data_IF_285527293760
#
_entry.id   IF_285527293760
#
_cell.length_a   1.000
_cell.length_b   1.000
_cell.length_c   1.000
_cell.angle_alpha   90.00
_cell.angle_beta   90.00
_cell.angle_gamma   90.00
#
_symmetry.space_group_name_H-M   'P 1'
#
loop_
_entity.id
_entity.type
_entity.pdbx_description
1 polymer ?
#
# COMPACT_ATOMS: atom_id res chain seq x y z
N UNK A 1 82.42 15.08 -20.41
CA UNK A 1 81.99 16.26 -21.11
C UNK A 1 80.60 16.06 -20.57
N UNK A 2 79.75 17.14 -19.88
CA UNK A 2 79.50 18.47 -19.36
C UNK A 2 79.07 18.86 -18.02
N UNK A 3 79.19 19.16 -16.82
CA UNK A 3 79.47 20.20 -15.91
C UNK A 3 77.63 20.33 -15.57
N UNK A 4 77.31 20.17 -14.71
CA UNK A 4 77.60 20.73 -13.12
C UNK A 4 76.43 22.46 -13.18
N UNK A 5 76.25 22.35 -12.19
CA UNK A 5 75.82 23.74 -10.99
C UNK A 5 74.74 24.20 -11.09
N UNK A 6 74.06 24.81 -9.96
CA UNK A 6 73.53 26.06 -9.69
C UNK A 6 71.76 25.88 -9.48
N UNK A 7 71.74 26.35 -8.49
CA UNK A 7 71.69 27.53 -7.31
C UNK A 7 71.15 26.71 -5.42
N UNK A 8 71.76 27.09 -4.96
CA UNK A 8 70.76 26.91 -3.33
C UNK A 8 70.42 28.55 -3.32
N UNK A 9 69.03 28.70 -2.66
CA UNK A 9 68.71 29.72 -1.90
C UNK A 9 68.20 30.80 -2.60
N UNK A 10 66.62 30.40 -2.94
CA UNK A 10 65.55 31.71 -3.22
C UNK A 10 64.50 31.20 -2.23
N UNK A 11 64.32 32.08 -0.91
CA UNK A 11 63.01 32.41 -0.65
C UNK A 11 61.85 31.09 0.14
N UNK A 12 62.26 30.58 1.31
CA UNK A 12 61.36 31.42 2.47
C UNK A 12 59.87 31.38 1.34
N UNK A 13 58.41 31.30 1.99
CA UNK A 13 57.58 31.39 1.71
C UNK A 13 56.87 30.47 0.77
N UNK A 14 57.05 28.74 1.35
CA UNK A 14 56.05 28.10 0.74
C UNK A 14 54.71 27.76 2.24
N UNK A 15 54.28 28.84 2.13
CA UNK A 15 52.96 29.04 3.50
C UNK A 15 52.15 27.67 2.90
N UNK A 16 52.25 26.91 4.14
CA UNK A 16 51.01 25.65 4.34
C UNK A 16 50.15 26.33 4.27
N UNK A 17 49.35 25.83 3.03
CA UNK A 17 47.73 26.46 3.11
C UNK A 17 47.17 25.26 3.31
N UNK A 18 46.82 24.85 4.60
CA UNK A 18 46.15 24.02 5.28
C UNK A 18 45.13 24.92 5.14
N UNK A 19 44.12 24.73 3.89
CA UNK A 19 42.96 25.12 3.93
C UNK A 19 42.06 24.28 4.91
N UNK A 20 41.60 25.18 5.86
CA UNK A 20 40.51 25.04 6.72
C UNK A 20 39.74 24.67 6.30
N UNK A 21 39.17 23.49 6.25
CA UNK A 21 38.09 22.55 5.57
C UNK A 21 37.15 23.38 6.85
N UNK A 22 36.54 24.22 6.84
CA UNK A 22 35.07 25.23 7.90
C UNK A 22 34.43 23.63 7.40
N UNK A 23 33.95 22.89 8.14
CA UNK A 23 32.93 21.96 8.53
C UNK A 23 31.87 23.05 8.40
N UNK A 24 30.93 23.16 7.56
CA UNK A 24 30.24 23.59 7.25
C UNK A 24 29.26 22.85 8.24
N UNK A 25 28.78 23.49 10.21
CA UNK A 25 27.93 23.42 10.68
C UNK A 25 26.36 23.15 10.20
N UNK A 26 26.24 21.28 10.00
CA UNK A 26 25.17 20.86 9.49
C UNK A 26 23.98 22.20 10.26
N UNK A 27 23.37 23.06 9.44
CA UNK A 27 21.84 23.73 10.06
C UNK A 27 20.99 23.20 10.29
N UNK A 28 20.91 23.09 11.85
CA UNK A 28 19.73 22.47 12.50
C UNK A 28 18.32 22.80 11.77
N UNK A 29 17.71 22.32 11.03
CA UNK A 29 16.40 23.17 11.08
C UNK A 29 15.28 23.59 12.20
N UNK A 30 14.83 24.33 12.13
CA UNK A 30 13.90 24.97 13.02
C UNK A 30 12.49 25.03 12.69
N UNK A 31 11.18 24.86 13.41
CA UNK A 31 10.24 25.08 13.13
C UNK A 31 9.61 26.47 13.54
N UNK A 32 9.01 27.43 12.98
CA UNK A 32 8.27 28.71 13.90
C UNK A 32 7.16 28.61 13.15
N UNK A 33 5.54 28.47 14.10
CA UNK A 33 4.01 28.60 13.72
C UNK A 33 3.73 30.40 14.07
N UNK A 34 3.44 30.94 13.29
CA UNK A 34 2.73 32.13 13.63
C UNK A 34 3.56 32.99 14.52
N UNK A 35 5.28 32.37 14.57
CA UNK A 35 6.24 33.47 14.79
C UNK A 35 6.69 32.94 16.52
N UNK A 36 5.97 31.89 16.56
CA UNK A 36 6.15 30.66 17.73
C UNK A 36 7.28 29.94 17.25
N UNK A 37 8.63 29.90 17.69
CA UNK A 37 9.73 28.74 17.75
C UNK A 37 9.37 27.97 18.44
N UNK A 38 9.28 26.91 17.96
CA UNK A 38 9.14 25.34 18.67
C UNK A 38 10.35 24.92 19.14
N UNK A 39 10.02 24.34 20.69
CA UNK A 39 10.93 23.33 20.98
C UNK A 39 10.50 21.67 20.55
N UNK A 40 11.46 21.32 19.91
CA UNK A 40 11.72 20.19 19.33
C UNK A 40 12.72 19.50 19.92
N UNK A 41 12.50 18.13 20.44
CA UNK A 41 13.17 17.31 21.29
C UNK A 41 14.08 16.04 19.91
N UNK A 42 13.24 16.29 18.52
CA UNK A 42 13.67 15.82 17.12
C UNK A 42 13.83 17.08 16.37
N UNK A 43 14.74 17.55 15.77
CA UNK A 43 14.62 18.23 14.70
C UNK A 43 14.09 18.04 13.46
N UNK A 44 13.86 18.85 12.22
CA UNK A 44 13.01 18.24 11.18
C UNK A 44 13.86 17.94 10.50
N UNK A 45 14.22 16.60 9.38
CA UNK A 45 14.97 16.26 9.00
C UNK A 45 14.22 16.20 7.25
N UNK A 46 15.57 15.99 5.89
CA UNK A 46 15.03 16.33 5.09
C UNK A 46 15.92 14.83 4.31
N UNK A 47 14.59 14.17 3.42
CA UNK A 47 14.37 12.71 3.04
C UNK A 47 14.16 12.96 1.65
N UNK A 48 15.40 12.67 0.60
CA UNK A 48 14.72 13.07 -0.35
C UNK A 48 14.09 14.43 -0.83
N UNK A 49 14.87 15.35 -0.93
CA UNK A 49 14.07 16.60 -1.16
C UNK A 49 12.63 16.54 0.12
N UNK A 50 12.31 16.41 0.94
CA UNK A 50 10.99 16.46 1.69
C UNK A 50 11.30 16.72 3.08
N UNK A 51 10.79 17.60 3.50
CA UNK A 51 11.14 17.94 4.88
C UNK A 51 10.26 16.94 5.68
N UNK A 52 10.84 16.29 6.97
CA UNK A 52 9.92 15.45 7.55
C UNK A 52 9.90 16.12 9.02
N UNK A 53 9.28 16.73 9.72
CA UNK A 53 8.55 17.06 10.66
C UNK A 53 8.20 16.34 11.87
N UNK A 54 8.24 16.05 12.86
CA UNK A 54 7.99 15.78 14.17
C UNK A 54 6.22 16.36 14.64
N UNK A 55 5.37 15.52 14.41
CA UNK A 55 3.95 15.23 13.89
C UNK A 55 3.16 15.98 15.65
N UNK A 56 3.68 15.19 16.85
CA UNK A 56 3.05 15.77 17.97
C UNK A 56 3.27 17.45 17.96
N UNK A 57 4.41 17.82 18.35
CA UNK A 57 4.73 19.21 18.04
C UNK A 57 3.78 20.44 17.36
N UNK A 58 4.05 19.81 16.08
CA UNK A 58 3.27 20.82 14.87
C UNK A 58 1.98 20.73 14.75
N UNK A 59 1.29 19.48 15.67
CA UNK A 59 -0.54 19.23 15.39
C UNK A 59 -0.32 20.05 16.71
N UNK A 60 -0.03 20.03 17.44
CA UNK A 60 -0.33 20.55 19.01
C UNK A 60 -0.61 22.31 19.10
N UNK A 61 1.34 22.88 18.05
CA UNK A 61 1.00 24.31 17.93
C UNK A 61 -0.12 24.31 17.06
N UNK A 62 -0.76 23.93 16.20
CA UNK A 62 -1.52 24.15 15.19
C UNK A 62 -3.16 23.71 15.25
N UNK A 63 -3.01 23.41 16.72
CA UNK A 63 -4.69 23.23 17.67
C UNK A 63 -4.77 21.79 17.59
N UNK A 64 -4.46 20.98 17.00
CA UNK A 64 -4.56 19.39 16.75
C UNK A 64 -4.65 18.18 18.25
N UNK A 65 -5.52 17.61 18.30
CA UNK A 65 -4.95 16.42 19.04
C UNK A 65 -4.46 15.59 18.61
N UNK A 66 -3.46 14.42 18.93
CA UNK A 66 -2.56 13.70 18.36
C UNK A 66 -3.40 12.46 18.88
N UNK A 67 -4.06 10.90 18.83
CA UNK A 67 -4.20 9.90 19.08
C UNK A 67 -3.33 9.02 18.65
N UNK A 68 -2.27 8.34 18.95
CA UNK A 68 -1.70 6.75 18.39
C UNK A 68 -2.48 5.51 19.01
N UNK A 69 -1.98 5.11 18.04
CA UNK A 69 -2.65 3.65 18.41
C UNK A 69 -2.13 2.41 17.72
N UNK A 70 -1.32 1.66 18.30
CA UNK A 70 -0.18 0.54 17.10
C UNK A 70 0.76 1.59 16.18
N UNK A 71 0.62 1.43 15.04
CA UNK A 71 0.90 1.66 13.76
C UNK A 71 0.00 3.01 13.78
N UNK A 72 -0.90 2.88 14.12
CA UNK A 72 -1.83 4.19 13.53
C UNK A 72 -1.78 5.05 14.01
N UNK A 73 -1.22 6.65 13.29
CA UNK A 73 -1.70 8.19 13.99
C UNK A 73 -3.15 8.52 13.43
N UNK A 74 -3.34 9.31 14.39
CA UNK A 74 -4.88 10.20 14.43
C UNK A 74 -4.81 11.66 14.56
N UNK A 75 -4.93 12.78 13.83
CA UNK A 75 -4.98 13.78 14.21
C UNK A 75 -6.11 14.49 14.15
N UNK A 76 -6.89 15.59 15.18
CA UNK A 76 -8.27 15.79 14.71
C UNK A 76 -8.20 17.14 15.33
N UNK A 77 -9.11 18.12 14.80
CA UNK A 77 -9.27 19.90 14.96
C UNK A 77 -10.79 19.73 14.35
N UNK A 78 -11.81 20.79 14.86
CA UNK A 78 -12.67 21.21 14.60
C UNK A 78 -13.24 20.61 12.98
N UNK A 79 -14.01 19.35 12.28
CA UNK A 79 -14.29 19.28 11.10
C UNK A 79 -13.39 18.10 10.47
N UNK A 80 -11.99 18.50 11.13
CA UNK A 80 -10.87 17.88 10.49
C UNK A 80 -10.25 16.44 11.22
N UNK A 81 -10.09 15.53 10.49
CA UNK A 81 -9.76 14.39 10.88
C UNK A 81 -8.39 13.53 10.13
N UNK A 82 -7.21 13.76 10.27
CA UNK A 82 -6.06 13.32 9.72
C UNK A 82 -5.76 11.39 10.69
N UNK A 83 -5.99 10.99 9.71
CA UNK A 83 -5.46 9.53 9.44
C UNK A 83 -4.25 9.25 8.68
N UNK A 84 -3.22 8.34 9.52
CA UNK A 84 -1.97 8.12 9.33
C UNK A 84 -1.39 6.73 9.46
N UNK A 85 -0.55 6.06 8.97
CA UNK A 85 0.30 4.96 9.65
C UNK A 85 1.66 5.10 9.60
N UNK A 86 2.21 4.90 10.44
CA UNK A 86 3.74 4.26 10.54
C UNK A 86 4.12 3.55 9.16
N UNK A 87 5.04 3.82 8.40
CA UNK A 87 5.63 3.08 7.10
C UNK A 87 4.84 3.25 5.73
N UNK A 88 3.95 4.15 6.25
CA UNK A 88 2.59 4.19 4.91
C UNK A 88 2.83 5.22 4.11
N UNK A 89 2.98 5.93 2.88
CA UNK A 89 2.84 6.24 1.89
C UNK A 89 1.78 7.17 1.42
N UNK A 90 0.23 6.44 2.24
CA UNK A 90 -0.77 6.63 1.77
C UNK A 90 -1.62 7.09 3.37
N UNK A 91 -1.98 8.71 3.40
CA UNK A 91 -2.62 9.35 4.60
C UNK A 91 -3.93 9.36 4.00
N UNK A 92 -4.84 9.60 4.65
CA UNK A 92 -6.45 10.30 5.04
C UNK A 92 -6.55 11.72 5.59
N UNK A 93 -7.66 12.63 5.02
CA UNK A 93 -8.05 14.02 5.55
C UNK A 93 -9.27 13.69 5.33
N UNK A 94 -10.62 13.70 6.31
CA UNK A 94 -11.45 13.43 5.98
C UNK A 94 -11.94 12.15 5.10
N UNK A 95 -11.25 11.01 4.68
CA UNK A 95 -11.28 10.62 4.37
C UNK A 95 -10.85 10.21 3.39
N UNK A 96 -10.43 11.47 2.71
CA UNK A 96 -9.76 11.45 1.36
C UNK A 96 -8.57 11.05 1.51
N UNK A 97 -8.32 10.10 0.31
CA UNK A 97 -6.64 9.84 0.05
C UNK A 97 -5.72 10.78 -0.41
N UNK A 98 -4.34 11.16 0.42
CA UNK A 98 -3.54 11.66 0.01
C UNK A 98 -2.11 10.85 0.02
N UNK A 99 -1.52 11.02 -1.30
CA UNK A 99 -0.08 9.98 -1.16
C UNK A 99 0.53 11.11 -1.17
N UNK A 100 1.59 10.59 -0.04
CA UNK A 100 2.88 11.41 0.53
C UNK A 100 3.89 11.25 -0.61
N UNK A 101 4.50 11.92 -0.74
CA UNK A 101 6.06 11.72 -1.26
C UNK A 101 7.09 10.85 -0.21
N UNK A 102 6.84 10.70 0.94
CA UNK A 102 8.01 9.83 1.83
C UNK A 102 6.98 9.72 3.09
N UNK A 103 7.37 8.09 3.27
CA UNK A 103 6.19 7.56 4.11
C UNK A 103 6.74 8.15 5.52
N UNK A 104 5.38 7.92 6.23
CA UNK A 104 5.43 8.07 7.98
C UNK A 104 6.52 7.49 8.46
N UNK A 105 7.42 7.77 9.21
CA UNK A 105 8.63 7.53 9.66
C UNK A 105 8.51 7.69 11.41
N UNK A 106 9.75 6.54 12.16
CA UNK A 106 10.00 6.92 13.07
C UNK A 106 11.40 7.25 13.17
N UNK A 107 12.21 8.46 13.87
CA UNK A 107 13.62 9.10 14.72
C UNK A 107 13.67 9.31 15.57
N UNK A 108 14.26 8.33 16.30
CA UNK A 108 14.20 8.58 17.50
C UNK A 108 13.26 8.70 18.52
N UNK A 109 12.30 7.48 17.85
CA UNK A 109 10.95 7.42 18.96
C UNK A 109 10.17 8.60 18.91
N UNK A 110 10.39 9.45 17.31
CA UNK A 110 9.31 10.17 17.01
C UNK A 110 8.85 10.16 16.13
N UNK A 111 7.50 10.37 15.57
CA UNK A 111 6.81 10.20 14.26
C UNK A 111 7.04 11.14 13.63
N UNK A 112 7.90 10.91 12.70
CA UNK A 112 7.99 12.21 11.54
C UNK A 112 7.13 12.26 10.57
N UNK A 113 6.05 13.04 9.97
CA UNK A 113 5.49 13.31 8.26
C UNK A 113 6.40 14.40 7.14
N UNK A 114 5.66 13.81 6.57
CA UNK A 114 5.82 15.53 5.34
C UNK A 114 5.66 16.89 5.52
N UNK A 115 5.83 17.88 6.13
CA UNK A 115 5.87 19.21 6.36
C UNK A 115 4.54 19.39 5.65
N UNK A 116 4.63 19.60 4.05
CA UNK A 116 3.93 19.99 3.11
C UNK A 116 2.72 19.56 3.40
N UNK A 117 2.47 17.89 3.94
CA UNK A 117 1.36 17.37 3.79
C UNK A 117 0.17 18.07 4.61
N UNK A 118 1.19 18.05 5.82
CA UNK A 118 0.18 18.25 7.43
C UNK A 118 -0.28 19.85 6.98
N UNK A 119 0.39 21.01 6.32
CA UNK A 119 0.11 22.33 6.10
C UNK A 119 -0.77 22.29 5.12
N UNK A 120 -0.97 21.71 3.61
CA UNK A 120 -1.89 21.66 3.15
C UNK A 120 -3.19 20.92 3.56
N UNK A 121 -3.20 19.96 4.94
CA UNK A 121 -4.03 19.55 4.84
C UNK A 121 -4.64 20.58 6.08
N UNK A 122 -4.24 21.35 6.31
CA UNK A 122 -4.83 22.72 7.70
C UNK A 122 -5.15 23.44 6.52
N UNK A 123 -4.52 24.00 5.60
CA UNK A 123 -4.60 24.99 4.26
C UNK A 123 -3.47 26.39 5.15
N UNK A 124 -2.35 25.78 5.64
CA UNK A 124 -1.53 26.39 6.30
C UNK A 124 -0.87 26.73 5.44
N UNK A 125 -0.12 27.82 5.47
CA UNK A 125 1.12 28.18 4.31
C UNK A 125 2.57 28.35 5.11
N UNK A 126 3.28 28.00 4.27
CA UNK A 126 4.37 27.60 4.20
C UNK A 126 5.52 28.08 3.92
N UNK A 127 6.53 28.82 4.96
CA UNK A 127 7.59 29.32 4.02
C UNK A 127 9.29 29.17 4.67
N UNK A 128 10.32 29.74 4.57
CA UNK A 128 11.76 29.48 4.66
C UNK A 128 12.15 30.65 5.11
N UNK A 129 12.66 31.01 6.11
CA UNK A 129 13.67 31.93 5.90
C UNK A 129 15.55 31.53 7.45
N UNK A 130 15.98 31.92 6.75
CA UNK A 130 17.41 31.54 7.44
C UNK A 130 17.65 30.80 7.98
N UNK A 131 17.12 29.17 7.55
CA UNK A 131 17.15 27.46 8.36
C UNK A 131 16.12 27.80 8.93
N UNK A 132 15.14 28.11 9.42
CA UNK A 132 13.71 28.33 10.09
C UNK A 132 12.32 28.01 8.86
N UNK A 133 11.91 27.12 8.86
CA UNK A 133 11.02 26.40 8.34
C UNK A 133 9.72 27.78 9.25
N UNK A 134 8.58 28.19 8.41
CA UNK A 134 7.71 29.36 9.25
C UNK A 134 6.32 28.51 8.62
N UNK A 135 5.54 28.39 9.81
CA UNK A 135 4.29 28.40 9.54
C UNK A 135 3.53 29.15 9.93
N UNK A 136 2.18 29.75 9.02
CA UNK A 136 1.32 30.64 9.27
C UNK A 136 0.33 29.71 9.48
N UNK A 137 -0.52 30.40 10.18
CA UNK A 137 -2.37 29.78 10.44
C UNK A 137 -2.90 31.10 9.31
N UNK A 138 -2.89 31.48 8.40
CA UNK A 138 -3.41 31.83 7.49
C UNK A 138 -4.27 30.75 6.57
N UNK A 139 -5.10 30.06 7.25
CA UNK A 139 -6.10 28.41 6.77
C UNK A 139 -6.73 29.17 5.54
N UNK A 140 -6.21 28.72 4.39
CA UNK A 140 -6.87 29.03 2.94
C UNK A 140 -7.63 27.49 3.23
N UNK A 141 -9.02 27.81 2.26
CA UNK A 141 -10.07 26.95 2.05
C UNK A 141 -9.29 25.45 1.10
N UNK A 142 -9.40 24.86 1.78
CA UNK A 142 -9.03 23.00 1.28
C UNK A 142 -9.81 22.50 1.09
N UNK A 143 -9.71 21.36 -0.04
CA UNK A 143 -10.66 20.48 -0.81
C UNK A 143 -11.12 19.70 0.76
N UNK A 144 -10.61 19.12 2.10
CA UNK A 144 -11.37 18.56 2.86
C UNK A 144 -12.02 18.71 3.76
N UNK A 145 -12.65 20.03 3.82
CA UNK A 145 -13.82 20.21 3.73
C UNK A 145 -15.17 19.71 3.21
N UNK A 146 -15.65 18.79 3.63
CA UNK A 146 -16.87 18.16 3.16
C UNK A 146 -18.48 19.20 3.62
N UNK A 147 -18.59 20.39 4.84
CA UNK A 147 -19.52 21.21 4.88
C UNK A 147 -20.71 20.18 5.06
N UNK A 148 -21.03 18.94 5.57
CA UNK A 148 -22.13 18.01 5.98
C UNK A 148 -22.11 18.02 7.22
N UNK A 149 -22.99 17.36 7.78
CA UNK A 149 -23.06 17.09 9.40
C UNK A 149 -22.56 15.99 10.09
N UNK A 150 -21.70 15.40 9.05
CA UNK A 150 -21.01 14.29 9.03
C UNK A 150 -19.48 14.13 9.83
N UNK A 151 -18.82 13.35 9.74
CA UNK A 151 -16.87 12.96 10.21
C UNK A 151 -17.07 11.49 9.58
N UNK A 152 -15.65 11.83 8.46
CA UNK A 152 -15.22 11.15 8.17
C UNK A 152 -13.74 10.14 8.87
N UNK A 153 -13.66 8.86 9.62
CA UNK A 153 -12.21 8.46 9.62
C UNK A 153 -11.77 7.59 9.13
N UNK A 154 -10.72 6.96 8.37
CA UNK A 154 -10.60 6.00 7.79
C UNK A 154 -11.58 5.61 6.76
N UNK A 155 -12.32 4.48 6.82
CA UNK A 155 -13.49 3.62 6.08
C UNK A 155 -14.78 3.77 6.81
N UNK A 156 -15.03 4.83 7.52
CA UNK A 156 -16.17 5.40 8.46
C UNK A 156 -16.59 6.24 8.36
N UNK A 157 -17.96 6.60 8.34
CA UNK A 157 -18.76 7.99 8.76
C UNK A 157 -19.30 8.20 9.66
N UNK A 158 -19.78 8.74 10.21
CA UNK A 158 -20.29 9.12 11.75
C UNK A 158 -21.08 10.05 11.25
N UNK A 159 -22.70 10.08 11.47
CA UNK A 159 -23.66 10.77 11.47
C UNK A 159 -23.37 11.63 13.02
N UNK A 160 -23.93 12.79 12.67
CA UNK A 160 -22.95 13.91 13.70
C UNK A 160 -24.67 14.22 14.35
N UNK A 161 -25.57 14.10 14.00
CA UNK A 161 -27.32 15.27 13.97
C UNK A 161 -27.86 13.70 15.20
N UNK A 162 -29.24 14.59 15.19
CA UNK A 162 -29.93 14.08 15.89
C UNK A 162 -30.98 12.98 14.96
N UNK A 163 -30.44 13.76 13.58
CA UNK A 163 -31.04 12.99 12.59
C UNK A 163 -31.30 12.44 11.99
N UNK A 164 -32.20 11.18 11.50
CA UNK A 164 -32.00 10.20 10.42
C UNK A 164 -32.00 10.67 9.19
N UNK A 165 -31.06 9.88 8.52
CA UNK A 165 -30.88 10.22 7.18
C UNK A 165 -31.19 9.01 5.83
N UNK A 166 -32.06 9.45 5.11
CA UNK A 166 -32.45 8.55 4.03
C UNK A 166 -30.75 8.23 3.54
N UNK A 167 -29.74 8.69 3.27
CA UNK A 167 -29.14 8.35 2.14
C UNK A 167 -27.53 8.90 2.00
N UNK A 168 -26.95 8.53 2.19
CA UNK A 168 -25.04 9.26 2.48
C UNK A 168 -24.86 8.62 1.15
N UNK A 169 -24.40 9.97 -0.31
CA UNK A 169 -23.45 8.77 -1.19
C UNK A 169 -22.44 9.38 -1.08
N UNK A 170 -21.11 8.03 -1.11
CA UNK A 170 -20.16 8.19 -1.21
C UNK A 170 -19.75 7.63 -2.99
N UNK A 171 -18.95 8.29 -3.71
CA UNK A 171 -17.97 8.43 -4.72
C UNK A 171 -17.40 7.49 -4.55
N UNK A 172 -17.18 6.12 -5.19
CA UNK A 172 -15.63 5.66 -5.14
C UNK A 172 -15.06 5.55 -6.65
N UNK A 173 -13.72 6.14 -6.42
CA UNK A 173 -12.70 6.47 -7.93
C UNK A 173 -11.79 4.93 -7.79
N UNK A 174 -11.81 4.24 -9.22
CA UNK A 174 -11.10 3.68 -9.54
C UNK A 174 -10.39 4.01 -10.87
N UNK A 175 -8.46 3.51 -10.83
CA UNK A 175 -8.21 3.89 -12.23
C UNK A 175 -8.26 2.77 -12.78
N UNK A 176 -8.57 2.58 -14.00
CA UNK A 176 -8.61 1.57 -15.25
C UNK A 176 -7.53 1.65 -16.03
N UNK A 177 -6.16 0.96 -15.67
CA UNK A 177 -4.77 1.17 -16.18
C UNK A 177 -5.22 0.73 -17.83
N UNK A 178 -6.01 -0.33 -18.26
CA UNK A 178 -5.86 -0.33 -19.92
C UNK A 178 -6.66 0.85 -20.42
N UNK A 179 -7.76 1.32 -19.98
CA UNK A 179 -8.36 2.41 -20.65
C UNK A 179 -7.54 3.57 -20.10
N UNK A 180 -7.04 4.15 -19.05
CA UNK A 180 -5.91 4.96 -18.74
C UNK A 180 -7.34 6.09 -18.38
N UNK A 181 -8.12 5.29 -17.52
CA UNK A 181 -9.30 6.56 -17.24
C UNK A 181 -9.40 6.42 -15.66
N UNK A 182 -10.22 7.18 -15.00
CA UNK A 182 -10.70 7.33 -14.14
C UNK A 182 -12.11 6.67 -13.65
N UNK A 183 -13.02 5.40 -13.21
CA UNK A 183 -14.33 5.17 -13.72
C UNK A 183 -14.58 5.46 -11.95
N UNK A 184 -16.01 6.65 -11.92
CA UNK A 184 -16.93 6.42 -10.45
C UNK A 184 -17.94 5.90 -10.46
N UNK A 185 -18.05 5.38 -9.10
CA UNK A 185 -19.24 4.68 -8.37
C UNK A 185 -19.63 5.09 -7.30
N UNK A 186 -21.36 5.37 -7.34
CA UNK A 186 -21.89 6.51 -6.49
C UNK A 186 -22.33 5.11 -5.61
N UNK A 187 -22.67 4.01 -6.23
CA UNK A 187 -23.60 2.77 -5.47
C UNK A 187 -23.02 2.03 -4.73
N UNK A 188 -21.70 1.62 -4.70
CA UNK A 188 -20.33 0.93 -4.02
C UNK A 188 -20.35 0.99 -2.35
N UNK A 189 -20.41 2.70 -2.13
CA UNK A 189 -19.92 3.02 -0.79
C UNK A 189 -21.20 3.82 -0.56
N UNK A 190 -22.25 3.84 -1.05
CA UNK A 190 -24.08 4.74 -0.48
C UNK A 190 -24.22 3.71 0.88
N UNK A 191 -24.53 4.93 1.60
CA UNK A 191 -25.48 3.93 2.63
C UNK A 191 -26.49 4.69 3.28
N UNK A 192 -27.24 3.75 2.72
CA UNK A 192 -28.74 3.74 2.72
C UNK A 192 -29.44 3.56 4.55
N UNK A 193 -30.21 4.49 5.02
CA UNK A 193 -30.97 4.78 6.34
C UNK A 193 -29.71 4.66 7.13
N UNK A 194 -29.31 5.83 6.98
CA UNK A 194 -28.22 6.41 7.63
C UNK A 194 -28.59 7.52 9.42
N UNK A 195 -28.63 6.13 10.33
CA UNK A 195 -29.28 6.13 11.55
C UNK A 195 -28.69 7.78 12.49
N UNK A 196 -29.40 8.26 13.16
CA UNK A 196 -28.48 9.80 14.05
C UNK A 196 -27.79 9.05 15.06
N UNK A 197 -26.74 9.89 14.78
CA UNK A 197 -25.40 9.62 15.90
C UNK A 197 -25.01 8.06 15.41
N UNK A 198 -25.00 7.48 14.85
CA UNK A 198 -24.67 6.42 14.32
C UNK A 198 -23.08 6.54 13.75
N UNK A 199 -22.39 5.31 13.35
CA UNK A 199 -21.32 4.89 12.65
C UNK A 199 -21.06 3.59 11.85
N UNK A 200 -21.07 4.10 10.68
CA UNK A 200 -21.07 2.95 9.52
C UNK A 200 -19.89 2.73 8.77
N UNK A 201 -19.15 1.59 8.73
CA UNK A 201 -18.26 1.63 7.47
C UNK A 201 -18.96 1.46 6.29
N UNK A 202 -17.96 2.45 5.03
CA UNK A 202 -18.61 2.47 4.05
C UNK A 202 -18.16 1.71 2.90
N UNK A 203 -17.10 1.20 2.98
CA UNK A 203 -16.18 0.02 2.24
C UNK A 203 -15.15 -0.45 2.62
N UNK A 204 -14.41 -1.60 2.07
CA UNK A 204 -13.19 -1.99 2.42
C UNK A 204 -11.82 -1.69 1.47
N UNK A 205 -11.97 -1.06 0.58
CA UNK A 205 -11.39 -0.96 -0.73
C UNK A 205 -9.82 -0.36 0.48
N UNK A 206 -8.76 -0.73 -0.24
CA UNK A 206 -7.41 -0.18 -0.41
C UNK A 206 -6.81 0.30 -1.17
N UNK A 207 -6.37 1.50 -1.13
CA UNK A 207 -5.53 2.69 -2.00
C UNK A 207 -4.11 2.19 -2.81
N UNK A 208 -4.13 1.90 -3.75
CA UNK A 208 -3.30 1.34 -4.45
C UNK A 208 -3.61 -0.14 -4.52
N UNK A 209 -4.76 -0.73 -4.50
CA UNK A 209 -5.42 -2.31 -4.84
C UNK A 209 -5.80 -2.73 -6.11
N UNK A 210 -5.99 -3.74 -6.72
CA UNK A 210 -6.18 -3.85 -7.90
C UNK A 210 -7.71 -4.99 -7.34
N UNK A 211 -8.86 -4.41 -8.37
CA UNK A 211 -10.01 -5.36 -7.78
C UNK A 211 -9.89 -6.64 -8.52
N UNK A 212 -10.35 -7.65 -8.17
CA UNK A 212 -10.08 -8.83 -8.89
C UNK A 212 -11.24 -9.21 -9.85
N UNK A 213 -12.36 -8.16 -10.12
CA UNK A 213 -14.05 -8.34 -10.58
C UNK A 213 -13.36 -7.46 -11.77
N UNK A 214 -12.92 -6.10 -11.60
CA UNK A 214 -13.15 -5.20 -12.81
C UNK A 214 -11.90 -4.84 -13.07
N UNK A 215 -10.29 -5.19 -12.63
CA UNK A 215 -9.15 -5.40 -12.96
C UNK A 215 -8.62 -3.72 -12.56
N UNK A 216 -9.46 -2.83 -11.75
CA UNK A 216 -9.11 -1.44 -11.75
C UNK A 216 -8.46 -1.39 -10.41
N UNK A 217 -7.51 -0.26 -9.99
CA UNK A 217 -7.28 0.22 -8.85
C UNK A 217 -8.18 1.46 -7.95
N UNK A 218 -8.45 0.92 -6.93
CA UNK A 218 -9.10 1.83 -6.46
C UNK A 218 -8.10 2.92 -5.72
N UNK A 219 -8.13 3.81 -6.10
CA UNK A 219 -7.65 5.09 -5.46
C UNK A 219 -8.00 6.39 -4.46
N UNK A 220 -9.48 6.04 -4.35
CA UNK A 220 -10.27 6.37 -3.20
C UNK A 220 -11.52 7.03 -3.03
N UNK A 221 -12.68 7.56 -2.51
CA UNK A 221 -13.60 8.26 -2.33
C UNK A 221 -13.49 9.39 -1.89
N UNK A 222 -15.39 10.01 -2.27
CA UNK A 222 -15.47 11.68 -1.46
C UNK A 222 -16.99 11.07 -1.16
N UNK A 223 -17.09 12.10 -0.34
CA UNK A 223 -18.56 12.74 0.18
C UNK A 223 -19.15 13.16 -0.87
N UNK A 224 -20.25 12.65 -1.80
CA UNK A 224 -21.11 13.82 -3.05
C UNK A 224 -22.13 14.43 -2.14
N UNK A 225 -22.91 13.90 -1.59
CA UNK A 225 -24.31 14.40 -0.69
C UNK A 225 -25.15 13.81 0.45
N UNK A 226 -25.94 14.24 0.76
CA UNK A 226 -26.62 13.86 1.91
C UNK A 226 -27.74 13.90 2.17
N UNK A 227 -28.44 12.92 1.92
CA UNK A 227 -30.48 13.23 1.52
C UNK A 227 -30.61 12.80 2.70
N UNK A 228 -32.13 13.73 3.29
CA UNK A 228 -33.04 13.60 4.21
C UNK A 228 -34.37 12.31 3.54
N UNK A 229 -34.85 12.07 4.61
CA UNK A 229 -36.59 11.51 4.03
C UNK A 229 -37.17 12.60 3.92
N UNK A 230 -37.85 12.50 2.70
CA UNK A 230 -39.25 13.38 2.57
C UNK A 230 -40.31 13.61 3.69
N UNK A 231 -40.28 14.66 4.41
CA UNK A 231 -41.24 14.75 5.08
C UNK A 231 -42.79 15.06 4.62
N UNK A 232 -43.28 14.13 4.22
CA UNK A 232 -44.95 14.14 3.90
C UNK A 232 -45.44 15.04 4.17
N UNK A 233 -45.44 16.36 3.95
CA UNK A 233 -46.46 17.45 4.02
C UNK A 233 -47.27 17.57 3.06
N UNK A 234 -48.45 18.08 3.63
CA UNK A 234 -50.11 17.88 2.51
C UNK A 234 -49.89 18.44 1.65
N UNK A 235 -50.49 18.10 0.49
CA UNK A 235 -50.40 18.59 -1.28
C UNK A 235 -50.43 19.96 -1.80
N UNK A 236 -50.20 20.89 -0.87
CA UNK A 236 -49.05 21.82 -0.93
C UNK A 236 -47.51 21.17 -1.19
N UNK A 237 -46.95 21.46 -2.44
CA UNK A 237 -45.34 20.97 -3.07
C UNK A 237 -44.93 21.92 -2.81
N UNK A 238 -44.00 21.89 -1.31
CA UNK A 238 -42.77 23.14 -1.15
C UNK A 238 -41.67 22.39 -1.40
N UNK A 239 -41.19 23.04 -2.84
CA UNK A 239 -39.88 22.53 -3.85
C UNK A 239 -38.83 22.83 -2.89
N UNK A 240 -38.48 22.82 -1.48
CA UNK A 240 -37.97 22.91 -0.27
C UNK A 240 -36.39 22.53 -1.06
N UNK A 241 -35.48 22.93 -1.28
CA UNK A 241 -34.15 22.78 -1.97
C UNK A 241 -33.50 21.75 -0.80
N UNK A 242 -33.69 21.39 0.69
CA UNK A 242 -33.63 21.53 2.11
C UNK A 242 -33.46 19.21 1.46
N UNK A 243 -33.62 18.95 0.50
CA UNK A 243 -34.40 17.46 0.85
C UNK A 243 -32.61 16.88 0.42
N UNK A 244 -31.66 17.67 -0.13
CA UNK A 244 -30.25 16.74 -0.86
C UNK A 244 -29.38 17.77 -0.41
N UNK A 245 -28.42 17.71 0.28
CA UNK A 245 -27.20 18.56 0.91
C UNK A 245 -25.77 18.26 0.21
N UNK A 246 -25.93 19.02 -0.71
CA UNK A 246 -24.60 18.74 -1.56
C UNK A 246 -23.27 19.00 -1.01
N UNK A 247 -21.96 18.55 -0.72
CA UNK A 247 -20.50 18.47 -0.39
C UNK A 247 -20.40 19.94 -1.71
N UNK A 248 -20.04 21.20 -1.45
CA UNK A 248 -19.83 22.00 -1.88
C UNK A 248 -17.71 21.79 -2.21
N UNK A 249 -17.16 21.19 -1.83
CA UNK A 249 -15.77 20.48 -1.98
C UNK A 249 -15.82 18.94 -3.12
N UNK A 250 -16.85 18.62 -3.63
CA UNK A 250 -16.60 17.17 -3.74
C UNK A 250 -15.86 17.58 -5.35
N UNK A 251 -16.43 18.72 -6.88
CA UNK A 251 -16.14 18.90 -7.50
C UNK A 251 -14.54 18.88 -7.79
N UNK A 252 -13.59 19.93 -6.19
CA UNK A 252 -12.33 19.88 -6.45
C UNK A 252 -11.74 18.60 -6.30
N UNK A 253 -12.21 17.47 -4.96
CA UNK A 253 -11.97 15.95 -4.36
C UNK A 253 -11.73 15.18 -5.96
N UNK A 254 -12.73 15.73 -6.81
CA UNK A 254 -13.23 14.41 -8.39
C UNK A 254 -12.04 14.82 -8.96
N UNK A 255 -11.57 16.79 -9.61
CA UNK A 255 -10.83 16.98 -10.19
C UNK A 255 -9.02 16.40 -9.46
N UNK A 256 -8.87 16.46 -7.84
CA UNK A 256 -8.07 15.84 -7.76
C UNK A 256 -7.40 14.09 -8.30
N UNK A 257 -8.53 13.49 -7.57
CA UNK A 257 -8.52 12.28 -7.80
C UNK A 257 -8.20 11.97 -9.45
N UNK A 258 -8.69 12.82 -10.38
CA UNK A 258 -8.51 12.50 -11.79
C UNK A 258 -7.49 13.52 -12.34
N UNK A 259 -6.30 13.86 -11.82
CA UNK A 259 -5.25 14.69 -11.78
C UNK A 259 -4.72 13.59 -12.04
N UNK A 260 -3.54 14.02 -13.40
CA UNK A 260 -2.54 12.73 -13.58
C UNK A 260 -1.48 13.05 -12.62
N UNK A 261 -1.04 14.21 -12.21
CA UNK A 261 0.03 13.95 -11.13
C UNK A 261 -0.74 13.01 -9.61
N UNK A 262 -1.81 12.71 -9.36
CA UNK A 262 -2.29 11.50 -8.26
C UNK A 262 -2.68 10.70 -8.94
N UNK A 263 -3.01 10.16 -10.14
CA UNK A 263 -2.58 8.81 -11.28
C UNK A 263 -1.19 8.74 -11.27
N UNK A 264 0.13 9.13 -11.35
CA UNK A 264 0.91 9.02 -11.33
C UNK A 264 1.88 8.90 -9.86
N UNK A 265 1.51 9.06 -9.23
CA UNK A 265 1.41 8.12 -7.82
C UNK A 265 1.03 7.41 -7.46
N UNK A 266 -0.48 6.99 -7.80
CA UNK A 266 -0.99 5.70 -7.38
C UNK A 266 -0.11 4.69 -8.61
N UNK A 267 0.49 4.97 -9.84
CA UNK A 267 0.65 4.04 -10.53
C UNK A 267 2.48 3.84 -10.29
N UNK A 268 2.93 4.98 -9.36
CA UNK A 268 4.12 4.59 -8.94
C UNK A 268 3.78 3.99 -7.65
N UNK A 269 3.36 3.67 -7.19
CA UNK A 269 2.95 3.10 -5.86
C UNK A 269 2.46 1.61 -6.07
N UNK A 270 1.68 1.61 -7.22
CA UNK A 270 1.49 -0.80 -7.53
C UNK A 270 2.75 -0.95 -7.76
N UNK A 271 3.67 -0.42 -8.78
CA UNK A 271 4.90 -0.14 -9.59
C UNK A 271 5.64 -1.06 -8.34
N UNK A 272 6.04 0.45 -7.35
CA UNK A 272 6.96 -0.20 -6.20
C UNK A 272 6.21 -1.82 -5.45
N UNK A 273 5.09 -1.77 -5.50
CA UNK A 273 4.81 -2.79 -4.26
C UNK A 273 4.73 -4.42 -5.72
N UNK A 274 4.34 -4.49 -6.85
CA UNK A 274 5.16 -5.32 -7.97
C UNK A 274 6.67 -5.46 -7.84
N UNK A 275 7.58 -4.78 -7.63
CA UNK A 275 8.93 -4.38 -8.05
C UNK A 275 9.28 -5.30 -6.71
N UNK A 276 8.58 -4.93 -5.38
CA UNK A 276 8.94 -5.59 -4.65
C UNK A 276 8.70 -6.91 -4.05
N UNK A 277 7.54 -7.38 -4.77
CA UNK A 277 7.01 -8.66 -4.74
C UNK A 277 7.63 -9.57 -5.37
N UNK A 278 8.26 -9.34 -6.54
CA UNK A 278 9.35 -9.78 -7.51
C UNK A 278 10.83 -9.91 -6.95
N UNK A 279 11.04 -8.79 -6.32
CA UNK A 279 12.16 -8.90 -5.74
C UNK A 279 12.29 -10.14 -4.45
N UNK A 280 11.45 -10.40 -3.56
CA UNK A 280 11.43 -11.35 -3.16
C UNK A 280 11.03 -12.77 -3.64
N UNK A 281 10.37 -12.63 -4.52
CA UNK A 281 10.00 -14.18 -5.40
C UNK A 281 11.58 -14.74 -5.75
N UNK A 282 12.36 -13.46 -6.44
CA UNK A 282 13.64 -13.66 -6.86
C UNK A 282 14.75 -14.03 -6.12
N UNK A 283 14.63 -13.20 -4.74
CA UNK A 283 15.43 -14.36 -3.54
C UNK A 283 15.03 -15.34 -3.31
N UNK A 284 14.13 -15.71 -3.24
CA UNK A 284 13.23 -17.07 -2.26
C UNK A 284 13.95 -18.15 -4.12
N UNK A 285 13.38 -17.64 -5.37
CA UNK A 285 13.56 -18.49 -6.50
C UNK A 285 15.16 -18.97 -6.25
N UNK A 286 16.00 -17.94 -5.95
CA UNK A 286 17.61 -18.73 -5.50
C UNK A 286 17.44 -19.58 -4.67
N UNK A 287 16.90 -19.26 -3.07
CA UNK A 287 16.98 -20.28 -2.12
C UNK A 287 16.47 -21.62 -2.93
N UNK A 288 15.44 -21.59 -4.02
CA UNK A 288 15.19 -22.81 -4.40
C UNK A 288 15.74 -23.14 -5.29
N UNK A 289 17.28 -23.09 -5.72
CA UNK A 289 17.93 -23.40 -6.71
C UNK A 289 17.55 -23.20 -8.02
N UNK A 290 17.20 -22.30 -8.37
CA UNK A 290 16.52 -22.03 -9.59
C UNK A 290 15.16 -22.47 -10.13
N UNK A 291 14.58 -23.23 -9.12
CA UNK A 291 13.85 -24.46 -9.85
C UNK A 291 12.22 -23.23 -9.87
N UNK A 292 11.67 -22.96 -10.80
CA UNK A 292 10.21 -22.29 -10.84
C UNK A 292 9.19 -22.11 -9.94
N UNK A 293 9.08 -23.60 -9.16
CA UNK A 293 8.11 -24.28 -8.63
C UNK A 293 8.58 -24.51 -6.88
N UNK A 294 8.31 -24.06 -5.80
CA UNK A 294 8.87 -24.74 -4.79
C UNK A 294 7.52 -25.78 -4.20
N UNK A 295 8.00 -26.73 -3.84
CA UNK A 295 7.43 -27.49 -2.99
C UNK A 295 7.23 -27.18 -2.16
N UNK A 296 6.01 -26.46 -1.65
CA UNK A 296 5.76 -25.96 0.01
C UNK A 296 5.51 -27.45 1.27
N UNK A 297 4.10 -28.21 0.67
CA UNK A 297 4.02 -29.33 0.75
C UNK A 297 3.62 -30.30 0.32
N UNK A 298 3.09 -31.60 1.02
CA UNK A 298 3.09 -32.80 0.79
C UNK A 298 2.18 -33.76 1.60
N UNK A 299 1.15 -34.25 0.90
CA UNK A 299 0.18 -35.08 1.89
C UNK A 299 -0.18 -36.61 1.10
N UNK A 300 -0.56 -37.51 1.69
CA UNK A 300 -1.37 -38.57 1.42
C UNK A 300 -2.67 -38.80 1.37
N UNK A 301 -4.04 -38.51 0.95
CA UNK A 301 -5.08 -38.60 1.15
C UNK A 301 -5.67 -39.94 0.55
N UNK A 302 -7.13 -40.35 0.65
CA UNK A 302 -7.25 -41.42 0.35
C UNK A 302 -9.19 -41.22 -0.21
N UNK A 303 -9.42 -41.61 -1.16
CA UNK A 303 -10.33 -40.87 -2.18
C UNK A 303 -11.67 -41.77 -1.13
N UNK A 304 -12.92 -41.78 -1.77
CA UNK A 304 -13.49 -42.31 -1.57
C UNK A 304 -14.04 -44.31 -1.39
N UNK A 305 -13.00 -44.56 -2.07
CA UNK A 305 -12.76 -45.96 -2.20
C UNK A 305 -11.76 -46.21 -1.90
N UNK A 306 -11.24 -45.80 -0.96
CA UNK A 306 -9.83 -45.86 -0.13
C UNK A 306 -8.14 -46.02 -1.05
N UNK A 307 -8.63 -45.64 -2.48
CA UNK A 307 -7.35 -45.50 -3.22
C UNK A 307 -6.47 -44.32 -2.56
N UNK A 308 -4.65 -44.33 -2.64
CA UNK A 308 -4.52 -43.27 -2.17
C UNK A 308 -4.39 -42.45 -3.18
N UNK A 309 -3.76 -40.91 -2.50
CA UNK A 309 -3.98 -39.93 -3.30
C UNK A 309 -2.76 -38.93 -2.82
N UNK A 310 -1.50 -38.15 -4.09
CA UNK A 310 -0.62 -37.45 -3.38
C UNK A 310 -1.59 -36.01 -3.37
N UNK A 311 -1.23 -35.09 -2.67
CA UNK A 311 -1.70 -34.05 -2.44
C UNK A 311 -0.23 -33.00 -2.49
N UNK A 312 -0.34 -32.01 -3.27
CA UNK A 312 1.25 -31.18 -3.55
C UNK A 312 0.72 -30.05 -3.57
N UNK A 313 1.28 -29.15 -2.59
CA UNK A 313 0.81 -27.82 -2.09
C UNK A 313 2.23 -27.35 -3.07
N UNK A 314 2.17 -26.26 -3.91
CA UNK A 314 3.65 -25.92 -5.08
C UNK A 314 3.22 -24.16 -4.63
N UNK A 315 4.95 -23.60 -4.89
CA UNK A 315 4.48 -22.30 -5.07
C UNK A 315 5.10 -21.94 -6.14
N UNK A 316 4.50 -20.79 -7.18
CA UNK A 316 5.24 -20.15 -8.52
C UNK A 316 6.12 -18.93 -7.97
N UNK A 317 7.36 -19.19 -8.03
CA UNK A 317 8.37 -18.40 -7.44
C UNK A 317 9.09 -17.78 -8.63
N UNK A 318 7.81 -17.83 -10.12
CA UNK A 318 8.60 -16.64 -10.89
C UNK A 318 7.32 -15.23 -11.17
N UNK A 319 8.04 -14.60 -11.89
CA UNK A 319 7.11 -13.54 -12.42
C UNK A 319 6.14 -13.83 -13.43
N UNK A 320 6.17 -15.36 -14.33
CA UNK A 320 5.36 -15.51 -15.41
C UNK A 320 3.97 -16.45 -14.59
N UNK A 321 2.91 -16.39 -15.73
CA UNK A 321 1.92 -17.42 -15.00
C UNK A 321 2.18 -18.95 -15.43
N UNK A 322 2.05 -20.20 -14.42
CA UNK A 322 2.43 -21.44 -15.08
C UNK A 322 1.43 -22.05 -15.15
N UNK A 323 1.15 -22.83 -16.23
CA UNK A 323 -0.12 -23.26 -17.02
C UNK A 323 0.13 -24.42 -17.28
N UNK A 324 1.24 -25.61 -16.79
CA UNK A 324 1.50 -26.78 -16.74
C UNK A 324 2.64 -27.11 -16.15
N UNK A 325 3.09 -28.41 -15.29
CA UNK A 325 4.35 -28.66 -15.10
C UNK A 325 4.13 -30.58 -14.31
N UNK A 326 5.56 -31.31 -14.75
CA UNK A 326 5.43 -32.07 -14.67
C UNK A 326 6.20 -32.50 -12.97
N UNK A 327 6.02 -33.64 -12.13
CA UNK A 327 6.73 -34.04 -11.26
C UNK A 327 6.50 -35.52 -11.14
N UNK A 328 7.60 -36.15 -10.09
CA UNK A 328 7.96 -37.11 -9.92
C UNK A 328 7.87 -37.25 -8.20
N UNK A 329 7.32 -38.69 -7.79
CA UNK A 329 7.50 -38.90 -6.60
C UNK A 329 7.64 -40.62 -6.53
N UNK A 330 8.72 -40.81 -5.23
CA UNK A 330 8.83 -42.27 -4.65
C UNK A 330 8.01 -42.66 -3.57
N UNK A 331 7.11 -43.92 -4.32
CA UNK A 331 5.55 -44.20 -3.22
C UNK A 331 6.34 -45.18 -2.07
N UNK A 332 6.08 -44.91 -0.74
CA UNK A 332 6.68 -46.22 0.44
C UNK A 332 5.08 -46.16 1.57
N UNK A 333 5.40 -47.41 1.79
CA UNK A 333 4.33 -47.59 3.02
C UNK A 333 4.66 -47.17 4.27
N UNK A 334 4.13 -47.37 5.55
CA UNK A 334 4.31 -47.29 6.87
C UNK A 334 5.24 -47.74 7.23
N UNK A 335 5.70 -48.89 6.89
CA UNK A 335 6.87 -49.50 7.06
C UNK A 335 8.56 -48.90 6.02
N UNK A 336 8.36 -48.15 5.60
CA UNK A 336 9.33 -47.36 4.08
C UNK A 336 10.09 -48.12 3.68
N UNK A 337 9.18 -49.65 3.06
CA UNK A 337 9.50 -50.61 2.10
C UNK A 337 8.87 -49.73 0.84
N UNK A 338 9.17 -50.06 -0.58
CA UNK A 338 9.24 -48.92 -1.81
C UNK A 338 7.81 -49.63 -2.12
N UNK A 339 6.70 -48.97 -2.45
CA UNK A 339 5.49 -49.23 -2.94
C UNK A 339 5.78 -49.55 -4.83
N UNK A 340 5.97 -50.85 -5.21
CA UNK A 340 6.18 -50.69 -6.43
C UNK A 340 4.60 -50.70 -7.16
N UNK A 341 4.98 -49.92 -8.51
CA UNK A 341 4.02 -50.01 -9.38
C UNK A 341 3.34 -52.01 -10.01
N UNK A 342 2.01 -52.44 -10.39
CA UNK A 342 1.65 -53.44 -10.54
C UNK A 342 2.16 -53.96 -11.95
N UNK A 343 3.14 -54.97 -11.70
CA UNK A 343 3.86 -55.49 -12.81
C UNK A 343 5.18 -54.44 -12.96
N UNK A 344 5.45 -54.19 -11.96
CA UNK A 344 6.81 -53.23 -12.57
C UNK A 344 7.88 -52.74 -11.26
N UNK A 345 8.79 -52.96 -11.65
CA UNK A 345 10.04 -52.85 -10.13
C UNK A 345 10.00 -51.47 -9.32
N UNK A 346 9.40 -50.40 -10.63
CA UNK A 346 9.36 -48.78 -10.18
C UNK A 346 8.40 -48.65 -9.18
N UNK A 347 8.93 -47.69 -8.04
CA UNK A 347 8.44 -47.45 -7.13
C UNK A 347 7.92 -45.68 -7.36
N UNK A 348 8.70 -45.60 -8.86
CA UNK A 348 8.37 -44.09 -9.01
C UNK A 348 7.45 -43.51 -10.02
N UNK A 349 6.22 -42.46 -9.21
CA UNK A 349 4.68 -42.26 -10.19
C UNK A 349 5.54 -40.56 -10.56
N UNK A 350 4.71 -40.51 -11.78
CA UNK A 350 4.93 -39.43 -12.48
C UNK A 350 3.67 -38.73 -12.65
N UNK A 351 3.66 -37.59 -12.15
CA UNK A 351 2.60 -36.14 -12.23
C UNK A 351 2.56 -35.56 -13.43
N UNK A 352 1.68 -35.33 -13.79
CA UNK A 352 1.75 -33.87 -14.70
C UNK A 352 0.09 -33.49 -14.18
N UNK A 353 0.38 -31.93 -14.04
CA UNK A 353 -0.46 -31.06 -14.13
C UNK A 353 -1.21 -29.89 -15.23
N UNK A 354 -1.48 -29.85 -15.40
CA UNK A 354 -2.21 -29.13 -17.21
C UNK A 354 -3.48 -28.05 -16.88
N UNK A 355 -3.40 -27.48 -17.50
CA UNK A 355 -4.42 -26.51 -17.83
C UNK A 355 -4.73 -25.51 -16.49
N UNK A 356 -3.63 -24.85 -15.55
CA UNK A 356 -3.46 -24.68 -14.78
C UNK A 356 -3.45 -22.82 -14.84
N UNK A 357 -3.90 -21.88 -13.86
CA UNK A 357 -3.39 -20.86 -14.01
C UNK A 357 -2.60 -20.09 -13.02
N UNK A 358 -1.60 -20.40 -12.28
CA UNK A 358 -0.78 -20.29 -10.97
C UNK A 358 -0.24 -19.21 -11.64
N UNK A 359 -0.59 -18.26 -11.03
CA UNK A 359 -0.08 -16.48 -11.12
C UNK A 359 1.31 -16.01 -10.25
N UNK A 360 1.76 -15.60 -10.69
CA UNK A 360 3.53 -15.00 -10.16
C UNK A 360 2.65 -14.90 -8.65
N UNK A 361 3.84 -15.20 -7.87
CA UNK A 361 3.95 -15.99 -6.01
C UNK A 361 2.86 -16.78 -5.52
N UNK A 362 1.69 -17.10 -6.31
CA UNK A 362 0.56 -17.65 -5.84
C UNK A 362 1.26 -19.45 -5.72
N UNK A 363 0.13 -19.66 -4.84
CA UNK A 363 0.22 -21.14 -3.87
C UNK A 363 -1.31 -22.06 -5.26
N UNK A 364 -0.78 -23.48 -5.21
CA UNK A 364 -2.51 -24.06 -5.60
C UNK A 364 -1.00 -25.52 -4.94
N UNK A 365 -2.70 -25.91 -4.71
CA UNK A 365 -2.13 -27.63 -4.60
C UNK A 365 -2.90 -28.53 -5.48
N UNK A 366 -2.50 -29.57 -6.44
CA UNK A 366 -2.69 -30.35 -7.06
C UNK A 366 -2.64 -32.09 -6.50
N UNK A 367 -3.60 -32.15 -7.02
CA UNK A 367 -4.06 -33.95 -6.44
C UNK A 367 -3.60 -34.69 -7.18
N UNK A 368 -2.88 -35.89 -7.02
CA UNK A 368 -3.16 -37.34 -8.08
C UNK A 368 -3.35 -38.36 -7.43
N UNK A 369 -4.48 -38.94 -7.90
CA UNK A 369 -4.76 -40.14 -7.58
C UNK A 369 -3.83 -41.52 -8.07
N UNK A 370 -3.09 -42.17 -7.18
CA UNK A 370 -1.68 -43.55 -7.00
C UNK A 370 -1.99 -44.59 -7.70
N UNK A 371 -2.92 -44.61 -8.83
CA UNK A 371 -3.29 -45.87 -9.34
C UNK A 371 -2.25 -46.78 -9.60
N UNK A 372 -2.38 -47.88 -8.88
CA UNK A 372 -1.35 -49.28 -9.43
C UNK A 372 -0.43 -48.65 -8.25
N UNK A 373 -0.38 -48.08 -7.32
CA UNK A 373 0.65 -47.92 -6.23
C UNK A 373 -0.42 -47.78 -4.83
N UNK A 374 -1.39 -49.09 -5.09
CA UNK A 374 -2.49 -48.98 -3.44
C UNK A 374 -2.05 -49.20 -2.08
N UNK A 375 -0.78 -49.26 -2.30
CA UNK A 375 -0.50 -49.72 -0.51
C UNK A 375 0.32 -48.08 0.00
N UNK A 376 0.38 -47.31 -1.03
CA UNK A 376 0.91 -45.82 -0.51
C UNK A 376 0.72 -45.05 0.75
N UNK A 377 1.46 -44.86 1.80
CA UNK A 377 1.00 -44.38 3.04
C UNK A 377 1.29 -42.79 2.82
N UNK A 378 3.05 -42.70 2.67
CA UNK A 378 3.55 -41.93 2.41
C UNK A 378 4.41 -41.68 1.06
N UNK A 379 5.11 -40.48 0.33
CA UNK A 379 6.08 -40.14 -0.85
C UNK A 379 7.04 -39.40 0.10
N UNK A 380 8.41 -39.80 -0.71
CA UNK A 380 9.40 -39.49 -0.98
C UNK A 380 10.00 -38.48 -2.30
N UNK A 381 11.33 -38.11 -2.02
CA UNK A 381 11.94 -37.91 -3.40
C UNK A 381 10.37 -36.54 -4.42
N UNK A 382 10.10 -35.42 -3.64
CA UNK A 382 9.35 -34.94 -4.65
C UNK A 382 10.20 -34.32 -5.27
N UNK A 383 9.72 -33.97 -6.53
CA UNK A 383 10.75 -32.76 -7.28
C UNK A 383 9.89 -32.77 -8.50
N UNK A 384 9.87 -31.49 -8.93
CA UNK A 384 9.39 -30.83 -10.22
C UNK A 384 10.49 -31.20 -11.28
N UNK A 385 9.72 -31.22 -12.42
CA UNK A 385 10.88 -31.93 -13.38
C UNK A 385 11.35 -31.03 -14.67
N UNK A 386 9.90 -30.57 -14.89
CA UNK A 386 9.42 -29.35 -15.79
C UNK A 386 8.56 -28.60 -15.70
N UNK A 387 8.58 -27.47 -16.40
CA UNK A 387 7.01 -26.31 -16.20
C UNK A 387 6.82 -25.65 -17.63
N UNK A 388 6.19 -25.19 -17.36
CA UNK A 388 5.51 -24.38 -19.09
C UNK A 388 4.78 -23.59 -18.77
N UNK A 389 5.44 -21.88 -18.95
CA UNK A 389 4.82 -20.89 -18.66
C UNK A 389 3.60 -20.53 -20.14
N UNK A 390 2.52 -19.63 -19.32
CA UNK A 390 1.64 -18.67 -20.07
C UNK A 390 2.04 -17.96 -21.62
N UNK A 391 3.37 -17.81 -21.53
CA UNK A 391 4.69 -17.07 -22.77
C UNK A 391 5.12 -18.28 -23.49
N UNK A 392 4.56 -19.66 -23.48
CA UNK A 392 5.14 -20.08 -24.39
C UNK A 392 6.79 -20.81 -23.70
N UNK A 393 7.38 -20.13 -22.59
CA UNK A 393 8.70 -21.03 -22.69
C UNK A 393 8.50 -22.04 -21.49
N UNK A 394 9.70 -22.55 -21.39
CA UNK A 394 9.63 -23.97 -20.58
C UNK A 394 10.81 -24.12 -19.68
N UNK A 395 10.73 -24.72 -19.01
CA UNK A 395 11.99 -25.27 -17.70
C UNK A 395 11.93 -26.36 -17.32
N UNK A 396 13.26 -27.24 -17.40
CA UNK A 396 13.62 -27.91 -17.40
C UNK A 396 14.57 -28.93 -16.19
N UNK A 397 14.32 -29.39 -15.39
CA UNK A 397 15.15 -29.63 -14.61
C UNK A 397 16.36 -30.87 -15.18
#
# INVERSE_FOLDING_TARGET
>A
MAKKFVSFLCCFILVIQISSVASAAQSTLQISVDGNLLSLTQSPIEVNGTIMAPIAPVFKQLGLSLTTTGNSLKGRKDGLIINMSKGSKIARVNGISVILKEPVSVVNNTFMAPLNFITDSLGAGLSSANGTILISNDYKQTMYNIDLPISVSGNYVSNLTGTDYLELIIVDFFYDPKAKKVNEYDYRSSIIGFDKKSTKKYNNYEVAKMTSDTNEIYIGSAVESLKKYSSYVSDDFDDSDDYVKSNMNYSKVKAYYKSKSYIDKIVALVKEEKDAQAAKLKKELQANKNKPLKVNDVSITYNSISVPEVNLEIKNLTTKTIVAYEMRVSCYDDFDRPVKRFLSSSNLYLGISQNNKIASGEYQTDTWTLNLYDLTTKVKNVTITAVKFSDGTSWKL
#
